data_IF_297411735278
#
_entry.id   IF_297411735278
#
_cell.length_a   1.000
_cell.length_b   1.000
_cell.length_c   1.000
_cell.angle_alpha   90.00
_cell.angle_beta   90.00
_cell.angle_gamma   90.00
#
_symmetry.space_group_name_H-M   'P 1'
#
loop_
_entity.id
_entity.type
_entity.pdbx_description
1 polymer ?
#
# COMPACT_ATOMS: atom_id res chain seq x y z
N UNK A 1 -17.65 -43.73 23.46
CA UNK A 1 -16.91 -43.38 22.30
C UNK A 1 -17.85 -43.24 21.39
N UNK A 2 -19.45 -44.29 21.07
CA UNK A 2 -20.41 -44.35 20.78
C UNK A 2 -21.37 -42.65 20.22
N UNK A 3 -21.30 -42.18 21.46
CA UNK A 3 -22.42 -40.96 21.70
C UNK A 3 -21.61 -39.74 21.21
N UNK A 4 -20.45 -40.15 21.34
CA UNK A 4 -19.64 -38.87 20.43
C UNK A 4 -19.74 -38.94 19.09
N UNK A 5 -19.90 -39.83 18.21
CA UNK A 5 -20.09 -40.02 17.54
C UNK A 5 -21.54 -39.40 16.61
N UNK A 6 -22.68 -40.37 17.33
CA UNK A 6 -23.70 -39.77 17.08
C UNK A 6 -23.88 -38.35 17.02
N UNK A 7 -23.67 -37.43 17.92
CA UNK A 7 -23.44 -36.00 18.04
C UNK A 7 -22.79 -35.64 16.85
N UNK A 8 -21.51 -36.19 16.58
CA UNK A 8 -21.12 -35.57 15.53
C UNK A 8 -21.80 -35.46 14.15
N UNK A 9 -22.76 -36.77 13.97
CA UNK A 9 -23.58 -36.78 12.49
C UNK A 9 -24.61 -36.09 12.80
N UNK A 10 -25.17 -36.09 14.06
CA UNK A 10 -26.42 -34.80 14.17
C UNK A 10 -26.07 -33.46 13.96
N UNK A 11 -24.78 -32.80 14.12
CA UNK A 11 -24.01 -31.88 14.26
C UNK A 11 -23.77 -31.62 12.54
N UNK A 12 -23.59 -32.74 11.59
CA UNK A 12 -22.93 -32.68 10.27
C UNK A 12 -24.82 -32.20 10.02
N UNK A 13 -25.29 -33.20 9.65
CA UNK A 13 -27.11 -33.11 9.60
C UNK A 13 -27.08 -31.93 9.49
N UNK A 14 -27.00 -31.06 10.53
CA UNK A 14 -27.80 -29.89 10.57
C UNK A 14 -27.08 -28.71 10.14
N UNK A 15 -25.79 -28.49 10.48
CA UNK A 15 -24.82 -27.72 9.43
C UNK A 15 -24.32 -27.85 8.12
N UNK A 16 -24.32 -29.49 7.64
CA UNK A 16 -23.92 -29.23 6.02
C UNK A 16 -25.06 -28.77 4.91
N UNK A 17 -26.46 -28.91 5.35
CA UNK A 17 -27.44 -28.66 4.52
C UNK A 17 -27.72 -27.14 4.25
N UNK A 18 -27.69 -26.60 5.28
CA UNK A 18 -27.47 -25.05 5.17
C UNK A 18 -26.30 -24.30 4.38
N UNK A 19 -25.31 -25.09 4.24
CA UNK A 19 -23.89 -24.48 3.58
C UNK A 19 -24.05 -25.11 2.50
N UNK A 20 -24.24 -26.16 1.93
CA UNK A 20 -25.02 -26.43 0.61
C UNK A 20 -25.87 -25.56 0.11
N UNK A 21 -27.05 -25.60 0.43
CA UNK A 21 -28.43 -24.82 0.16
C UNK A 21 -27.65 -23.09 -0.47
N UNK A 22 -26.93 -22.77 0.91
CA UNK A 22 -26.52 -21.32 0.78
C UNK A 22 -25.39 -21.07 -0.98
N UNK A 23 -24.53 -22.51 -0.55
CA UNK A 23 -23.58 -22.51 -1.83
C UNK A 23 -24.30 -22.83 -3.05
N UNK A 24 -25.44 -23.33 -2.86
CA UNK A 24 -26.12 -23.53 -4.77
C UNK A 24 -27.17 -22.19 -4.69
N UNK A 25 -27.41 -21.32 -4.06
CA UNK A 25 -27.56 -20.14 -3.78
C UNK A 25 -26.86 -18.99 -4.63
N UNK A 26 -26.11 -19.29 -4.39
CA UNK A 26 -24.77 -18.65 -5.25
C UNK A 26 -24.61 -18.52 -6.89
N UNK A 27 -25.51 -17.99 -7.40
CA UNK A 27 -24.84 -17.95 -9.50
C UNK A 27 -24.41 -16.97 -9.70
N UNK A 28 -22.93 -17.23 -10.27
CA UNK A 28 -21.90 -16.13 -10.63
C UNK A 28 -23.01 -14.64 -11.11
N UNK A 29 -23.40 -13.41 -11.27
CA UNK A 29 -24.41 -12.61 -11.92
C UNK A 29 -23.41 -12.33 -13.51
N UNK A 30 -21.73 -12.15 -12.80
CA UNK A 30 -21.14 -11.30 -14.06
C UNK A 30 -19.59 -12.16 -14.08
N UNK A 31 -19.34 -12.60 -15.09
CA UNK A 31 -18.25 -13.14 -15.26
C UNK A 31 -17.20 -11.94 -16.15
N UNK A 32 -16.17 -11.26 -15.75
CA UNK A 32 -15.48 -10.03 -16.51
C UNK A 32 -14.05 -10.98 -16.80
N UNK A 33 -13.58 -11.04 -17.86
CA UNK A 33 -12.28 -11.54 -18.22
C UNK A 33 -11.64 -9.84 -18.03
N UNK A 34 -9.80 -10.25 -17.79
CA UNK A 34 -9.05 -9.14 -17.34
C UNK A 34 -8.36 -9.32 -18.34
N UNK A 35 -8.50 -8.15 -19.85
CA UNK A 35 -7.39 -8.28 -20.77
C UNK A 35 -5.81 -7.95 -20.42
N UNK A 36 -5.18 -8.82 -21.08
CA UNK A 36 -3.81 -8.33 -21.23
C UNK A 36 -2.99 -9.26 -19.60
N UNK A 37 -3.79 -9.98 -19.47
CA UNK A 37 -3.62 -10.80 -18.04
C UNK A 37 -3.19 -12.66 -18.64
N UNK A 38 -2.09 -12.84 -18.44
CA UNK A 38 -1.77 -14.22 -18.65
C UNK A 38 -1.22 -15.12 -17.62
N UNK A 39 -0.52 -14.58 -17.08
CA UNK A 39 -0.18 -15.13 -15.68
C UNK A 39 0.34 -14.08 -14.13
N UNK A 40 -1.14 -13.66 -13.98
CA UNK A 40 -0.66 -12.76 -12.76
C UNK A 40 -0.07 -13.11 -11.30
N UNK A 41 0.67 -12.31 -11.30
CA UNK A 41 1.22 -12.57 -10.08
C UNK A 41 1.12 -11.20 -9.05
N UNK A 42 1.13 -11.76 -7.42
CA UNK A 42 0.78 -10.68 -6.54
C UNK A 42 -1.03 -9.64 -7.31
N UNK A 43 -1.97 -10.19 -6.87
CA UNK A 43 -3.60 -10.11 -7.09
C UNK A 43 -3.72 -8.75 -5.83
N UNK A 44 -4.20 -7.96 -5.63
CA UNK A 44 -4.71 -7.06 -4.80
C UNK A 44 -6.33 -6.63 -5.08
N UNK A 45 -7.39 -6.64 -4.02
CA UNK A 45 -8.75 -6.30 -4.86
C UNK A 45 -9.21 -5.43 -3.45
N UNK A 46 -9.80 -4.61 -3.88
CA UNK A 46 -10.72 -3.34 -3.00
C UNK A 46 -12.07 -3.37 -3.35
N UNK A 47 -12.85 -2.99 -2.53
CA UNK A 47 -14.31 -2.59 -3.36
C UNK A 47 -14.69 -1.35 -2.49
N UNK A 48 -14.74 -0.21 -3.68
CA UNK A 48 -15.27 0.80 -2.74
C UNK A 48 -16.87 0.92 -2.89
N UNK A 49 -17.60 0.75 -1.93
CA UNK A 49 -18.72 0.39 -1.40
C UNK A 49 -19.54 1.71 -2.00
N UNK A 50 -19.19 3.05 -2.26
CA UNK A 50 -19.98 4.00 -2.18
C UNK A 50 -20.16 4.21 -3.84
N UNK A 51 -19.76 3.83 -4.44
CA UNK A 51 -19.34 4.35 -5.96
C UNK A 51 -19.71 2.48 -6.42
N UNK A 52 -19.73 1.60 -6.24
CA UNK A 52 -20.38 0.41 -6.67
C UNK A 52 -18.64 -0.29 -7.80
N UNK A 53 -17.70 0.29 -7.25
CA UNK A 53 -16.36 0.29 -8.10
C UNK A 53 -15.25 -1.39 -7.40
N UNK A 54 -15.12 -2.13 -8.02
CA UNK A 54 -14.50 -3.15 -7.65
C UNK A 54 -13.03 -2.58 -8.31
N UNK A 55 -11.91 -2.41 -7.36
CA UNK A 55 -10.85 -2.18 -7.61
C UNK A 55 -9.99 -3.49 -7.50
N UNK A 56 -9.16 -3.72 -8.85
CA UNK A 56 -8.60 -4.94 -8.69
C UNK A 56 -7.18 -4.59 -9.18
N UNK A 57 -5.98 -4.96 -8.63
CA UNK A 57 -4.60 -4.74 -9.18
C UNK A 57 -3.76 -6.37 -9.02
N UNK A 58 -2.95 -5.84 -10.13
CA UNK A 58 -2.02 -7.38 -10.25
C UNK A 58 -0.96 -7.11 -11.26
N UNK A 59 0.45 -7.86 -11.03
CA UNK A 59 1.79 -8.05 -11.45
C UNK A 59 1.74 -8.67 -12.69
N UNK A 60 1.80 -8.10 -13.93
CA UNK A 60 1.97 -9.25 -15.44
C UNK A 60 3.30 -8.94 -15.91
N UNK A 61 4.33 -9.78 -15.15
CA UNK A 61 5.84 -9.84 -15.39
C UNK A 61 5.90 -8.43 -14.42
N UNK A 62 6.76 -7.52 -16.09
CA UNK A 62 7.19 -6.15 -15.12
C UNK A 62 6.19 -5.52 -14.62
N UNK A 63 4.72 -5.46 -15.90
CA UNK A 63 3.73 -4.45 -15.38
C UNK A 63 2.86 -4.63 -14.77
N UNK A 64 2.58 -3.42 -13.59
CA UNK A 64 1.50 -3.21 -12.81
C UNK A 64 0.09 -2.85 -13.37
N UNK A 65 -0.71 -4.10 -13.65
CA UNK A 65 -1.80 -3.31 -14.18
C UNK A 65 -3.02 -2.81 -13.20
N UNK A 66 -3.63 -1.87 -13.23
CA UNK A 66 -4.76 -1.66 -12.48
C UNK A 66 -6.64 -1.87 -13.06
N UNK A 67 -7.29 -2.86 -12.63
CA UNK A 67 -8.65 -2.82 -13.36
C UNK A 67 -9.70 -1.97 -12.49
N UNK A 68 -10.44 -1.52 -12.82
CA UNK A 68 -11.45 -0.28 -12.36
C UNK A 68 -13.05 -1.39 -12.98
N UNK A 69 -13.43 -1.71 -12.47
CA UNK A 69 -14.56 -2.90 -12.58
C UNK A 69 -15.62 -2.22 -12.08
N UNK A 70 -16.41 -1.25 -12.95
CA UNK A 70 -18.12 -0.91 -12.50
C UNK A 70 -18.51 -2.09 -11.96
N UNK A 71 -19.54 -2.45 -11.06
CA UNK A 71 -20.33 -3.27 -10.72
C UNK A 71 -21.87 -3.68 -11.09
N UNK A 72 -22.04 -2.57 -11.44
CA UNK A 72 -23.55 -2.19 -11.86
C UNK A 72 -23.82 -2.22 -13.14
N UNK A 73 -22.80 -1.55 -13.96
CA UNK A 73 -22.84 -2.17 -15.74
C UNK A 73 -21.61 -2.74 -16.12
N UNK A 74 -20.83 -3.29 -15.37
CA UNK A 74 -19.77 -4.41 -15.49
C UNK A 74 -18.83 -3.46 -16.45
N UNK A 75 -18.56 -2.51 -16.92
CA UNK A 75 -17.89 -1.46 -17.40
C UNK A 75 -16.46 -1.98 -16.78
N UNK A 76 -15.19 -2.54 -17.26
CA UNK A 76 -13.71 -2.66 -17.20
C UNK A 76 -13.16 -1.32 -17.71
N UNK A 77 -12.31 -0.75 -17.28
CA UNK A 77 -11.16 -0.04 -17.67
C UNK A 77 -9.55 -0.13 -16.85
N UNK A 78 -8.94 -0.50 -17.84
CA UNK A 78 -7.60 -0.72 -17.50
C UNK A 78 -6.48 0.35 -18.15
N UNK A 79 -6.10 0.36 -16.82
CA UNK A 79 -4.40 1.05 -16.54
C UNK A 79 -3.47 0.16 -16.41
N UNK A 80 -2.39 0.48 -17.27
CA UNK A 80 -0.72 -0.27 -17.09
C UNK A 80 -0.41 1.38 -16.26
N UNK A 81 0.40 0.90 -15.31
CA UNK A 81 0.66 1.60 -14.37
C UNK A 81 2.24 1.85 -14.38
N UNK A 82 3.02 2.98 -14.77
CA UNK A 82 4.64 2.21 -15.12
C UNK A 82 5.44 3.46 -14.44
N UNK A 83 6.32 2.40 -13.77
CA UNK A 83 7.26 3.55 -13.15
C UNK A 83 8.67 4.05 -13.86
N UNK A 84 9.41 5.08 -14.45
CA UNK A 84 10.19 5.12 -15.10
C UNK A 84 11.79 4.22 -13.88
N UNK A 85 12.52 3.66 -14.41
CA UNK A 85 13.97 2.80 -14.19
C UNK A 85 13.34 2.42 -13.14
N UNK A 86 12.43 1.70 -12.36
CA UNK A 86 11.60 1.04 -11.60
C UNK A 86 10.94 -0.12 -12.30
N UNK A 87 11.04 -1.34 -10.89
CA UNK A 87 9.80 -2.95 -11.48
C UNK A 87 9.32 -2.62 -10.63
N UNK A 88 8.16 -3.26 -10.21
CA UNK A 88 7.11 -3.50 -9.44
C UNK A 88 7.63 -4.76 -8.78
N UNK A 89 7.37 -4.95 -7.80
CA UNK A 89 7.93 -6.46 -7.15
C UNK A 89 6.65 -6.61 -6.46
N UNK A 90 5.89 -5.89 -5.97
CA UNK A 90 4.77 -6.52 -4.61
C UNK A 90 3.30 -4.92 -5.18
N UNK A 91 2.37 -5.23 -4.69
CA UNK A 91 1.70 -4.73 -4.53
C UNK A 91 0.25 -5.02 -3.39
N UNK A 92 -0.31 -3.73 -2.64
CA UNK A 92 -1.10 -3.80 -1.81
C UNK A 92 -2.11 -2.95 -1.96
N UNK A 93 -3.60 -2.59 -1.84
CA UNK A 93 -4.33 -1.73 -1.24
C UNK A 93 -3.89 -1.18 0.59
N UNK A 94 -3.18 0.16 0.55
CA UNK A 94 -3.48 0.12 2.02
C UNK A 94 -5.07 0.47 2.41
N UNK A 95 -5.60 1.34 1.56
CA UNK A 95 -6.83 1.87 1.82
C UNK A 95 -7.22 1.82 0.46
N UNK A 96 -9.00 1.65 0.11
CA UNK A 96 -9.34 1.85 -0.90
C UNK A 96 -8.78 2.82 -1.67
N UNK A 97 -8.39 4.47 -1.33
CA UNK A 97 -7.64 5.40 -2.19
C UNK A 97 -6.42 5.42 -2.45
N UNK A 98 -5.88 4.57 -1.79
CA UNK A 98 -4.18 4.65 -2.15
C UNK A 98 -3.74 3.08 -1.67
N UNK A 99 -2.75 2.90 -2.98
CA UNK A 99 -2.28 1.79 -3.24
C UNK A 99 -0.34 1.92 -2.80
N UNK A 100 -0.01 0.51 -1.97
CA UNK A 100 0.95 0.88 -1.85
C UNK A 100 1.83 -0.44 -2.92
N UNK A 101 3.48 0.43 -3.54
CA UNK A 101 3.44 -0.96 -4.32
C UNK A 101 5.64 -0.77 -3.73
N UNK A 102 6.05 -1.57 -3.99
CA UNK A 102 7.07 -1.97 -3.66
C UNK A 102 7.71 -2.12 -4.90
N UNK A 103 8.95 -1.29 -4.91
CA UNK A 103 9.27 -0.99 -6.51
C UNK A 103 11.04 -1.39 -6.17
N UNK A 104 11.56 -2.14 -7.36
CA UNK A 104 13.10 -2.67 -7.60
C UNK A 104 14.07 -1.29 -8.17
N UNK A 105 15.37 -0.60 -8.01
CA UNK A 105 15.96 -0.36 -9.11
C UNK A 105 16.55 -0.82 -10.13
N UNK A 106 16.54 -0.49 -11.18
CA UNK A 106 17.28 -1.24 -12.36
C UNK A 106 18.96 -0.80 -12.18
N UNK A 107 19.35 -0.22 -11.38
CA UNK A 107 21.01 0.15 -11.77
C UNK A 107 21.21 -0.61 -10.41
N UNK A 108 20.61 -1.17 -9.14
CA UNK A 108 21.19 -1.22 -7.82
C UNK A 108 20.24 -2.71 -7.50
N UNK A 109 20.93 -3.82 -7.19
CA UNK A 109 19.85 -5.20 -6.84
C UNK A 109 19.32 -4.94 -5.24
N UNK A 110 20.38 -3.48 -4.59
CA UNK A 110 19.96 -3.62 -3.09
C UNK A 110 18.87 -2.10 -2.79
N UNK A 111 18.87 -2.02 -3.70
CA UNK A 111 17.65 -0.34 -4.08
C UNK A 111 16.14 -0.86 -4.11
N UNK A 112 15.54 -1.01 -2.79
CA UNK A 112 14.38 -0.76 -3.03
C UNK A 112 13.74 0.36 -2.65
N UNK A 113 12.33 0.44 -3.39
CA UNK A 113 11.68 1.59 -3.16
C UNK A 113 9.92 1.45 -2.89
N UNK A 114 9.67 1.93 -1.55
CA UNK A 114 8.36 2.06 -1.05
C UNK A 114 7.44 3.45 -1.75
N UNK A 115 6.31 3.14 -2.15
CA UNK A 115 5.37 4.27 -2.28
C UNK A 115 4.08 4.31 -2.43
N UNK A 116 3.37 5.29 -1.80
CA UNK A 116 2.13 4.93 -1.67
C UNK A 116 1.41 5.76 -2.87
N UNK A 117 0.61 5.22 -3.57
CA UNK A 117 0.11 5.78 -4.98
C UNK A 117 -1.36 6.29 -4.14
N UNK A 118 -1.49 7.35 -5.07
CA UNK A 118 -3.14 7.78 -4.80
C UNK A 118 -3.79 7.13 -5.92
N UNK A 119 -5.19 6.48 -5.76
CA UNK A 119 -5.91 5.60 -7.16
C UNK A 119 -6.59 6.76 -7.76
N UNK A 120 -6.92 7.56 -7.10
CA UNK A 120 -8.08 8.39 -7.98
C UNK A 120 -7.53 9.09 -9.06
N UNK A 121 -6.35 10.26 -9.03
CA UNK A 121 -5.68 10.70 -10.02
C UNK A 121 -5.38 9.23 -11.33
N UNK A 122 -4.42 8.20 -10.59
CA UNK A 122 -4.46 7.37 -11.53
C UNK A 122 -5.73 6.77 -12.97
N UNK A 123 -6.97 6.70 -11.93
CA UNK A 123 -8.05 6.24 -12.73
C UNK A 123 -8.07 7.56 -13.65
N UNK A 124 -8.06 9.01 -13.16
CA UNK A 124 -8.75 10.36 -13.60
C UNK A 124 -8.06 10.22 -15.11
N UNK A 125 -6.30 10.19 -15.23
CA UNK A 125 -5.30 9.96 -16.45
C UNK A 125 -5.66 9.43 -17.74
N UNK A 126 -5.75 9.86 -18.82
CA UNK A 126 -6.54 9.64 -19.93
C UNK A 126 -5.62 8.88 -20.92
N UNK A 127 -6.30 7.72 -20.99
CA UNK A 127 -5.50 6.73 -22.09
C UNK A 127 -5.25 5.18 -21.27
N UNK A 128 -4.79 4.47 -21.58
CA UNK A 128 -3.97 3.19 -21.24
C UNK A 128 -2.95 3.40 -20.27
N UNK A 129 -1.83 3.89 -20.34
CA UNK A 129 -0.68 3.94 -19.49
C UNK A 129 -0.51 5.39 -19.26
N UNK A 130 0.13 4.68 -17.91
CA UNK A 130 -0.22 5.84 -16.29
C UNK A 130 1.56 5.97 -16.32
N UNK A 131 2.41 7.11 -15.69
CA UNK A 131 3.71 7.51 -15.42
C UNK A 131 3.33 7.56 -14.07
N UNK A 132 3.16 6.70 -12.76
CA UNK A 132 3.48 7.21 -11.45
C UNK A 132 3.97 8.37 -10.63
N UNK A 133 5.22 8.06 -12.03
CA UNK A 133 6.13 9.14 -11.10
C UNK A 133 5.89 10.74 -11.02
N UNK A 134 4.99 11.29 -12.18
CA UNK A 134 4.64 12.21 -12.35
C UNK A 134 3.34 12.67 -11.31
N UNK A 135 2.29 11.48 -10.56
CA UNK A 135 1.11 11.33 -10.07
C UNK A 135 1.78 11.72 -8.26
N UNK A 136 2.32 10.74 -8.23
CA UNK A 136 3.23 11.19 -6.49
C UNK A 136 4.02 12.19 -6.30
N UNK A 137 4.63 13.01 -5.16
CA UNK A 137 5.50 14.09 -5.14
C UNK A 137 6.89 13.15 -4.71
N UNK A 138 7.94 13.67 -4.82
CA UNK A 138 8.90 13.36 -4.68
C UNK A 138 9.49 12.58 -3.24
N UNK A 139 9.10 13.13 -2.97
CA UNK A 139 9.28 12.65 -1.06
C UNK A 139 8.28 11.42 -0.61
N UNK A 140 7.95 11.02 -1.39
CA UNK A 140 6.66 9.64 -1.52
C UNK A 140 7.19 8.50 -1.50
N UNK A 141 8.38 8.77 -2.85
CA UNK A 141 8.99 7.51 -3.14
C UNK A 141 10.35 6.99 -2.06
N UNK A 142 9.97 6.65 -1.27
CA UNK A 142 10.78 5.75 0.36
C UNK A 142 11.74 5.18 -0.18
N UNK A 143 12.77 5.37 -0.18
CA UNK A 143 14.00 4.32 -0.75
C UNK A 143 13.94 3.80 0.84
N UNK A 144 14.40 2.08 0.55
CA UNK A 144 14.58 1.50 1.79
C UNK A 144 16.10 1.06 1.65
N UNK A 145 16.44 1.64 2.73
CA UNK A 145 18.14 1.39 3.07
C UNK A 145 17.99 0.07 3.23
N UNK A 146 19.48 -0.77 3.07
CA UNK A 146 20.00 -1.92 3.68
C UNK A 146 18.97 -3.15 4.16
N UNK A 147 18.01 -3.18 2.88
CA UNK A 147 17.16 -4.80 2.88
C UNK A 147 16.90 -4.53 1.42
N UNK A 148 16.92 -5.59 0.91
CA UNK A 148 17.00 -6.53 -0.16
C UNK A 148 15.34 -6.66 0.16
N UNK A 149 14.32 -5.91 -0.13
CA UNK A 149 12.81 -6.30 0.04
C UNK A 149 12.26 -7.24 -0.95
N UNK A 150 11.55 -8.06 -0.67
CA UNK A 150 10.88 -8.93 -2.07
C UNK A 150 9.58 -8.64 -1.60
N UNK A 151 8.95 -8.57 -1.02
CA UNK A 151 7.26 -8.47 -0.64
C UNK A 151 6.75 -7.61 0.92
N UNK A 152 5.77 -7.06 1.15
CA UNK A 152 5.46 -6.33 2.10
C UNK A 152 3.76 -6.71 2.20
N UNK A 153 3.42 -5.99 3.41
CA UNK A 153 2.45 -6.32 4.25
C UNK A 153 1.83 -4.36 4.86
N UNK A 154 0.48 -4.55 4.45
CA UNK A 154 0.60 -2.87 5.10
C UNK A 154 -1.10 -3.00 5.96
N UNK A 155 -1.54 -2.50 6.83
CA UNK A 155 -2.50 -2.25 7.44
C UNK A 155 -3.12 -0.47 7.79
N UNK A 156 -4.63 -0.10 6.71
CA UNK A 156 -5.03 1.36 6.81
C UNK A 156 -5.50 1.44 8.77
N UNK A 157 -5.81 0.59 8.87
CA UNK A 157 -6.12 0.78 10.47
C UNK A 157 -4.98 1.24 11.33
N UNK A 158 -4.43 0.49 11.30
CA UNK A 158 -2.96 0.43 12.22
C UNK A 158 -1.53 1.92 11.46
N UNK A 159 -2.15 2.02 10.29
CA UNK A 159 -0.97 3.23 9.72
C UNK A 159 0.35 2.42 9.87
N UNK A 160 0.50 1.33 9.36
CA UNK A 160 1.98 0.67 9.52
C UNK A 160 2.12 -0.23 8.25
N UNK A 161 2.82 -0.34 7.70
CA UNK A 161 3.79 -1.04 7.08
C UNK A 161 4.79 -2.14 7.50
N UNK A 162 5.40 -3.35 6.87
CA UNK A 162 5.75 -4.29 7.67
C UNK A 162 6.67 -4.61 5.99
N UNK A 163 7.45 -4.96 5.46
CA UNK A 163 8.55 -5.29 4.82
C UNK A 163 10.05 -6.53 4.83
N UNK A 164 8.93 -7.29 4.20
CA UNK A 164 10.29 -8.50 3.97
C UNK A 164 11.08 -8.74 3.32
N UNK A 165 12.06 -9.08 3.51
CA UNK A 165 13.54 -9.55 2.86
C UNK A 165 13.33 -10.57 2.12
N UNK A 166 13.89 -10.68 0.47
CA UNK A 166 14.05 -11.51 -0.17
C UNK A 166 14.67 -13.05 0.49
N UNK A 167 15.42 -13.03 1.31
CA UNK A 167 15.75 -13.91 2.17
C UNK A 167 14.98 -14.63 3.58
N UNK A 168 13.57 -14.06 3.59
CA UNK A 168 13.04 -14.28 4.52
C UNK A 168 13.14 -13.98 6.01
N UNK A 169 13.99 -13.36 6.31
CA UNK A 169 14.84 -13.68 7.90
C UNK A 169 15.24 -12.10 8.35
N UNK A 170 15.05 -11.12 7.60
CA UNK A 170 14.87 -9.94 8.14
C UNK A 170 13.26 -9.33 8.09
N UNK A 171 12.72 -8.59 8.55
CA UNK A 171 11.99 -7.73 8.73
C UNK A 171 11.74 -6.31 9.16
N UNK A 172 11.35 -5.19 8.22
CA UNK A 172 11.13 -4.05 9.07
C UNK A 172 10.07 -3.67 9.14
N UNK A 173 9.74 -2.48 9.82
CA UNK A 173 8.16 -1.89 10.16
C UNK A 173 8.56 -0.64 9.86
N UNK A 174 7.42 -0.47 9.48
CA UNK A 174 7.38 1.49 9.42
C UNK A 174 6.07 2.01 9.47
N UNK A 175 6.19 3.20 10.20
CA UNK A 175 4.75 4.32 10.75
C UNK A 175 4.62 4.59 9.52
N UNK A 176 3.09 4.69 8.73
CA UNK A 176 3.17 5.34 7.48
C UNK A 176 2.34 7.34 8.32
N UNK A 177 2.74 7.21 9.37
CA UNK A 177 2.03 8.44 9.32
C UNK A 177 3.08 9.33 10.39
N UNK A 178 3.70 9.02 10.94
CA UNK A 178 4.87 9.58 11.43
C UNK A 178 5.81 10.38 10.52
N UNK A 179 5.55 10.55 9.40
CA UNK A 179 6.75 11.60 8.24
C UNK A 179 5.23 12.68 7.76
N UNK A 180 4.23 12.96 8.57
CA UNK A 180 3.28 14.33 8.39
C UNK A 180 3.37 15.34 9.99
N UNK A 181 4.66 14.85 10.79
CA UNK A 181 4.63 15.50 12.06
C UNK A 181 5.93 16.53 11.67
N UNK A 182 7.29 16.07 10.96
CA UNK A 182 8.51 16.61 10.67
C UNK A 182 8.60 18.04 9.96
N UNK A 183 7.35 18.50 9.20
CA UNK A 183 7.40 19.88 8.62
C UNK A 183 7.02 20.80 9.60
N UNK A 184 7.25 21.15 10.85
CA UNK A 184 6.87 22.12 11.72
C UNK A 184 7.40 22.79 12.64
N UNK A 185 8.84 21.95 12.65
CA UNK A 185 9.73 23.03 12.76
C UNK A 185 11.27 23.72 12.50
N UNK A 186 10.99 24.23 11.23
CA UNK A 186 11.93 25.44 10.68
C UNK A 186 11.07 26.99 10.49
N UNK A 187 11.40 27.64 11.12
CA UNK A 187 10.43 28.97 11.36
C UNK A 187 10.21 29.77 12.23
N UNK A 188 11.20 29.93 12.89
CA UNK A 188 11.24 31.31 14.31
C UNK A 188 13.33 31.35 14.30
N UNK A 189 13.69 32.52 13.39
CA UNK A 189 14.69 32.72 13.31
C UNK A 189 14.41 34.04 12.64
N UNK A 190 14.59 35.50 12.91
CA UNK A 190 15.03 36.06 13.43
C UNK A 190 15.03 37.60 13.92
N UNK A 191 15.59 38.43 14.85
CA UNK A 191 16.11 39.60 15.12
C UNK A 191 14.53 41.02 14.74
N UNK A 192 15.36 41.77 15.81
CA UNK A 192 16.00 42.95 16.68
C UNK A 192 15.21 43.97 17.48
N UNK A 193 15.61 44.54 18.81
CA UNK A 193 17.04 45.42 18.58
C UNK A 193 16.73 45.38 20.70
N UNK A 194 18.64 46.41 20.78
CA UNK A 194 17.98 47.74 21.68
C UNK A 194 19.35 47.25 23.13
N UNK A 195 20.44 47.23 22.66
CA UNK A 195 21.79 48.30 23.58
C UNK A 195 21.28 47.95 25.34
N UNK A 196 22.98 47.48 25.76
CA UNK A 196 24.31 48.28 25.93
C UNK A 196 24.03 48.94 27.57
N UNK A 197 24.69 48.38 28.20
CA UNK A 197 26.01 48.74 29.51
C UNK A 197 26.79 47.66 29.93
N UNK A 198 28.13 47.85 29.41
CA UNK A 198 29.06 48.15 30.07
C UNK A 198 29.63 47.93 31.70
N UNK A 199 30.89 47.17 31.83
CA UNK A 199 31.83 47.24 32.71
C UNK A 199 31.06 46.63 34.71
N UNK A 200 32.28 45.74 35.30
CA UNK A 200 33.67 46.25 35.62
C UNK A 200 34.33 44.67 36.19
N UNK A 201 34.79 44.76 36.16
CA UNK A 201 35.90 43.77 36.52
C UNK A 201 36.20 44.31 38.27
N UNK A 202 36.62 43.16 39.27
CA UNK A 202 37.63 42.71 40.24
C UNK A 202 37.82 41.10 40.98
N UNK A 203 39.27 40.92 40.80
CA UNK A 203 39.95 40.09 41.44
C UNK A 203 39.46 40.34 43.22
N UNK A 204 38.95 39.30 43.99
CA UNK A 204 39.83 39.25 45.04
C UNK A 204 39.65 37.74 45.53
N UNK A 205 41.27 37.30 45.70
CA UNK A 205 41.51 35.82 46.85
C UNK A 205 41.47 35.62 47.97
N UNK A 206 40.51 34.60 48.40
CA UNK A 206 40.68 34.21 49.70
C UNK A 206 40.91 34.83 51.01
N UNK A 207 40.60 34.44 52.53
CA UNK A 207 41.73 33.23 52.46
C UNK A 207 41.47 31.66 53.17
#
# INVERSE_FOLDING_TARGET
MQEHLRLREAIIEVFVPPQSAVGSMLLPDKLVKLPGVQTPSQVALTLETADSRLLLTTLEGENLLLFDVNLDTGGVVVKSIIFPSLQPLDVQFYVPEIMSVLLKGAESERGAVFVQLPVAPVCKVAGSEVDATNLVESSALQPIENLVASSFAVSGARKMAVLLSESRRKIRLYDLDAEAEDEEEEGAMDADSSKCSTMDESLVVSP
#
